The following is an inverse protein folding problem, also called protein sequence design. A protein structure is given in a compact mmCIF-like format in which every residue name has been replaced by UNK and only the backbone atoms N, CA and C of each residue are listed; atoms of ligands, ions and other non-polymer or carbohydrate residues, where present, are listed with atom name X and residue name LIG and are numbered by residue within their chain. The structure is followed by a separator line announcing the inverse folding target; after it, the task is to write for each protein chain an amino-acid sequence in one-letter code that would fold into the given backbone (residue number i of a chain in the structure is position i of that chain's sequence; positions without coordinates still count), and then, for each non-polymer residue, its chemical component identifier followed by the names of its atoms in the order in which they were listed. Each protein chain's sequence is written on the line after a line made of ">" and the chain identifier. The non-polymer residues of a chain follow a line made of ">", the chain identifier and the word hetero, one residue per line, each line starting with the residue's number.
data_IF_880726184361
#
_entry.id   IF_880726184361
#
_cell.length_a   1.000
_cell.length_b   1.000
_cell.length_c   1.000
_cell.angle_alpha   90.00
_cell.angle_beta   90.00
_cell.angle_gamma   90.00
#
_symmetry.space_group_name_H-M   'P 1'
#
loop_
_entity.id
_entity.type
_entity.pdbx_description
1 polymer ?
#
# COMPACT_ATOMS: atom_id res chain seq x y z
N UNK A 1 8.99 2.72 4.05
CA UNK A 1 9.99 2.38 4.32
C UNK A 1 10.51 1.33 3.24
N UNK A 2 11.55 0.53 3.25
CA UNK A 2 12.06 0.54 1.84
C UNK A 2 11.62 -1.48 1.06
N UNK A 3 11.54 -1.20 -0.09
CA UNK A 3 10.69 -2.26 -0.91
C UNK A 3 11.00 -3.73 -0.61
N UNK A 4 12.20 -3.49 -0.16
CA UNK A 4 13.09 -4.94 0.24
C UNK A 4 12.65 -5.01 1.28
N UNK A 5 12.72 -4.24 2.22
CA UNK A 5 12.31 -4.54 3.33
C UNK A 5 10.80 -5.41 4.05
N UNK A 6 10.14 -4.61 2.78
CA UNK A 6 8.20 -5.15 2.71
C UNK A 6 7.96 -6.68 2.44
N UNK A 7 9.10 -6.65 1.05
CA UNK A 7 9.38 -8.25 0.28
C UNK A 7 10.27 -9.10 1.12
N UNK A 8 10.82 -9.06 1.92
CA UNK A 8 11.66 -9.96 2.97
C UNK A 8 10.92 -10.09 4.80
N UNK A 9 10.58 -9.33 5.17
CA UNK A 9 9.47 -9.31 5.63
C UNK A 9 8.04 -10.12 5.39
N UNK A 10 7.01 -10.06 4.61
CA UNK A 10 6.42 -10.88 3.69
C UNK A 10 6.47 -12.59 3.18
N UNK A 11 7.89 -12.56 2.77
CA UNK A 11 8.63 -13.75 2.76
C UNK A 11 8.52 -14.54 4.05
N UNK A 12 9.10 -13.71 4.45
CA UNK A 12 9.26 -14.38 6.42
C UNK A 12 8.24 -15.25 6.82
N UNK A 13 7.03 -14.07 7.13
CA UNK A 13 5.49 -14.10 7.46
C UNK A 13 4.83 -15.66 6.90
N UNK A 14 5.49 -15.36 5.55
CA UNK A 14 5.30 -16.15 4.37
C UNK A 14 5.28 -18.40 4.62
N UNK A 15 6.70 -17.73 5.16
CA UNK A 15 7.09 -19.02 6.00
C UNK A 15 6.53 -19.49 6.44
N UNK A 16 6.44 -18.46 7.85
CA UNK A 16 6.11 -18.70 9.32
C UNK A 16 4.40 -19.28 8.88
N UNK A 17 3.06 -19.10 8.11
CA UNK A 17 1.85 -19.16 8.10
C UNK A 17 1.83 -20.48 7.06
N UNK A 18 2.31 -20.63 6.40
CA UNK A 18 2.23 -21.64 5.59
C UNK A 18 3.32 -22.78 5.67
N UNK A 19 4.04 -23.12 7.11
CA UNK A 19 4.86 -24.21 7.08
C UNK A 19 6.03 -24.32 5.78
N UNK A 20 6.55 -23.39 5.45
CA UNK A 20 7.85 -23.41 4.35
C UNK A 20 7.46 -23.91 3.28
N UNK A 21 5.50 -23.39 2.88
CA UNK A 21 5.66 -23.43 1.75
C UNK A 21 5.97 -22.16 0.56
N UNK A 22 7.27 -22.96 0.05
CA UNK A 22 7.74 -21.28 -1.00
C UNK A 22 6.84 -20.88 -2.06
N UNK A 23 6.44 -21.62 -2.41
CA UNK A 23 5.33 -21.50 -3.36
C UNK A 23 4.25 -19.96 -2.93
N UNK A 24 3.74 -20.36 -1.74
CA UNK A 24 2.41 -19.55 -1.02
C UNK A 24 3.66 -18.32 -0.27
N UNK A 25 4.51 -18.26 0.14
CA UNK A 25 5.75 -17.33 0.74
C UNK A 25 6.27 -16.74 -0.25
N UNK A 26 6.43 -16.65 -1.50
CA UNK A 26 6.94 -15.77 -2.37
C UNK A 26 5.71 -15.49 -2.97
N UNK A 27 4.14 -16.11 -3.11
CA UNK A 27 2.99 -14.80 -3.20
C UNK A 27 2.44 -14.24 -1.97
N UNK A 28 2.78 -14.65 -0.91
CA UNK A 28 3.09 -13.16 -0.29
C UNK A 28 3.86 -12.17 -0.35
N UNK A 29 4.79 -12.56 -1.16
CA UNK A 29 6.22 -11.44 -1.25
C UNK A 29 5.78 -10.72 -2.57
N UNK A 30 5.26 -11.34 -3.28
CA UNK A 30 4.81 -10.69 -4.88
C UNK A 30 3.58 -9.65 -4.21
N UNK A 31 2.89 -10.28 -3.70
CA UNK A 31 1.68 -9.10 -2.69
C UNK A 31 2.08 -8.15 -2.20
N UNK A 32 3.35 -8.51 -1.35
CA UNK A 32 3.64 -7.06 -0.58
C UNK A 32 4.51 -6.13 -1.82
N UNK A 33 4.79 -6.74 -2.45
CA UNK A 33 5.51 -5.80 -3.74
C UNK A 33 4.21 -5.11 -4.59
N UNK A 34 3.20 -5.40 -4.80
CA UNK A 34 1.86 -4.61 -5.46
C UNK A 34 1.66 -3.34 -5.38
N UNK A 35 2.01 -2.85 -3.88
CA UNK A 35 1.12 -1.63 -3.49
C UNK A 35 2.05 -0.87 -4.00
N UNK A 36 3.57 -0.66 -3.96
CA UNK A 36 5.00 -0.17 -4.70
C UNK A 36 5.23 -0.01 -6.06
N UNK A 37 4.61 -1.06 -6.99
CA UNK A 37 5.09 -1.41 -8.43
C UNK A 37 4.39 -0.53 -9.41
N UNK A 38 3.73 0.55 -8.68
CA UNK A 38 2.97 1.44 -9.61
C UNK A 38 4.29 2.66 -10.34
N UNK A 39 3.65 3.02 -11.21
CA UNK A 39 4.19 4.17 -11.61
C UNK A 39 3.21 4.96 -12.73
N UNK A 40 2.45 5.43 -11.45
CA UNK A 40 1.30 6.84 -12.06
C UNK A 40 2.25 8.37 -12.91
N UNK A 41 2.98 8.55 -12.66
CA UNK A 41 3.90 9.73 -13.19
C UNK A 41 3.48 9.50 -15.19
N UNK A 42 4.06 8.29 -15.71
CA UNK A 42 3.28 8.24 -16.98
C UNK A 42 2.36 8.74 -17.02
N UNK A 43 1.03 8.77 -16.56
CA UNK A 43 -0.32 8.78 -17.01
C UNK A 43 -0.89 10.22 -16.44
N UNK A 44 0.24 10.65 -15.77
CA UNK A 44 0.02 11.83 -14.24
C UNK A 44 1.08 12.66 -14.54
N UNK A 45 0.51 14.14 -14.45
CA UNK A 45 1.58 15.49 -13.87
C UNK A 45 2.17 15.40 -13.03
N UNK A 46 3.61 15.49 -12.83
CA UNK A 46 4.31 15.09 -11.47
C UNK A 46 3.56 16.09 -10.58
N UNK A 47 3.06 17.79 -10.94
CA UNK A 47 2.48 18.24 -9.64
C UNK A 47 1.25 18.09 -9.27
N UNK A 48 0.21 17.04 -10.35
CA UNK A 48 -0.72 16.71 -9.76
C UNK A 48 -0.29 15.33 -8.73
N UNK A 49 0.63 14.37 -9.45
CA UNK A 49 1.37 13.22 -8.11
C UNK A 49 1.11 14.25 -7.02
N UNK A 50 2.68 14.96 -6.99
CA UNK A 50 2.67 15.10 -5.58
C UNK A 50 1.63 15.79 -4.85
N UNK A 51 0.65 16.62 -5.22
CA UNK A 51 -0.39 17.34 -4.28
C UNK A 51 -0.92 16.48 -3.78
N UNK A 52 -1.89 15.69 -4.55
CA UNK A 52 -2.62 14.39 -4.58
C UNK A 52 -2.07 12.73 -4.13
N UNK A 53 -1.32 12.25 -4.09
CA UNK A 53 -0.55 11.62 -3.76
C UNK A 53 -1.56 9.94 -4.43
N UNK A 54 -2.04 10.24 -5.09
CA UNK A 54 -3.32 9.08 -5.82
C UNK A 54 -3.31 7.60 -5.60
N UNK A 55 -1.55 7.21 -6.22
CA UNK A 55 -0.81 6.39 -6.25
C UNK A 55 -1.12 5.58 -4.63
N UNK A 56 -0.95 6.54 -3.51
CA UNK A 56 -0.71 6.02 -2.07
C UNK A 56 -1.93 5.81 -1.10
N UNK A 57 -3.12 6.62 -1.83
CA UNK A 57 -4.31 6.84 -1.49
C UNK A 57 -5.27 4.95 -2.56
N UNK A 58 -4.96 5.15 -3.46
CA UNK A 58 -5.33 3.82 -4.48
C UNK A 58 -4.67 2.50 -3.76
N UNK A 59 -3.52 2.26 -3.77
CA UNK A 59 -2.93 1.00 -3.41
C UNK A 59 -2.98 0.94 -2.06
N UNK A 60 -2.73 1.94 -1.03
CA UNK A 60 -2.59 1.24 0.20
C UNK A 60 -3.46 2.16 1.08
N UNK A 61 -4.93 1.21 0.52
CA UNK A 61 -6.22 1.25 0.98
C UNK A 61 -6.73 0.36 1.37
N UNK A 62 -7.75 -0.17 2.77
CA UNK A 62 -8.34 -1.48 2.54
C UNK A 62 -9.00 -1.98 1.66
N UNK A 63 -9.79 -1.08 1.19
CA UNK A 63 -11.04 -1.58 -0.16
C UNK A 63 -9.55 -2.28 -1.02
N UNK A 64 -8.54 -2.42 -1.46
CA UNK A 64 -7.83 -2.49 -2.57
C UNK A 64 -7.07 -3.69 -1.70
N UNK A 65 -6.73 -3.79 -0.43
CA UNK A 65 -6.30 -5.42 0.49
C UNK A 65 -7.10 -5.93 0.05
N UNK A 66 -8.57 -5.83 0.60
CA UNK A 66 -9.46 -6.53 0.39
C UNK A 66 -10.18 -7.27 -0.42
N UNK A 67 -10.17 -5.74 -1.58
CA UNK A 67 -10.63 -6.58 -3.63
C UNK A 67 -9.32 -7.98 -3.83
N UNK A 68 -8.01 -7.62 -3.51
CA UNK A 68 -6.92 -8.61 -3.44
C UNK A 68 -7.25 -9.76 -2.89
N UNK A 69 -7.61 -9.63 -1.55
CA UNK A 69 -7.55 -10.64 -0.87
C UNK A 69 -8.77 -11.46 -1.33
N UNK A 70 -9.57 -11.31 -2.11
CA UNK A 70 -11.39 -11.89 -2.91
C UNK A 70 -10.37 -12.68 -4.03
N UNK A 71 -9.56 -12.13 -4.76
CA UNK A 71 -9.28 -12.54 -5.87
C UNK A 71 -8.02 -13.42 -5.51
N UNK A 72 -6.96 -13.45 -4.39
CA UNK A 72 -6.11 -14.39 -4.22
C UNK A 72 -5.55 -14.05 -2.86
N UNK A 73 -5.68 -14.62 -1.61
CA UNK A 73 -5.95 -14.75 -0.34
C UNK A 73 -4.10 -14.14 0.40
N UNK A 74 -3.34 -14.99 -0.98
CA UNK A 74 -1.73 -14.54 -0.28
C UNK A 74 -1.15 -13.56 -1.08
N UNK A 75 -1.76 -13.19 -1.90
CA UNK A 75 -1.21 -11.60 -2.21
C UNK A 75 -1.90 -10.63 -1.47
N UNK A 76 -3.31 -10.93 -1.43
CA UNK A 76 -3.55 -9.44 0.02
C UNK A 76 -3.12 -9.87 1.16
N UNK A 77 -2.77 -10.87 1.60
CA UNK A 77 -1.76 -10.93 2.81
C UNK A 77 -0.72 -10.25 2.76
N UNK A 78 -0.18 -10.31 1.42
CA UNK A 78 1.45 -8.95 1.29
C UNK A 78 1.34 -8.15 1.39
N UNK A 79 -0.14 -7.43 0.93
CA UNK A 79 -0.43 -6.29 0.55
C UNK A 79 -0.89 -5.79 1.76
N UNK A 80 -1.59 -6.43 2.94
CA UNK A 80 -1.85 -6.21 4.27
C UNK A 80 -0.32 -5.95 4.98
N UNK A 81 0.41 -6.90 5.04
CA UNK A 81 2.21 -6.96 5.75
C UNK A 81 2.31 -5.45 4.84
N UNK A 82 2.70 -5.21 3.77
CA UNK A 82 3.50 -4.15 3.29
C UNK A 82 2.84 -2.38 3.75
N UNK A 83 1.35 -2.97 3.94
CA UNK A 83 0.29 -1.38 4.79
C UNK A 83 0.56 -1.08 6.34
N UNK A 84 1.14 -2.19 6.84
CA UNK A 84 1.31 -2.62 8.44
C UNK A 84 2.43 -1.82 8.36
N UNK A 85 3.84 -2.23 8.15
CA UNK A 85 5.03 -1.41 8.03
C UNK A 85 4.57 0.09 7.52
N UNK A 86 4.03 0.23 6.45
CA UNK A 86 3.97 1.72 5.84
C UNK A 86 3.17 2.51 6.95
N UNK A 87 2.03 2.08 7.88
CA UNK A 87 1.38 2.47 9.00
C UNK A 87 2.11 3.16 10.41
N UNK A 88 3.85 2.03 10.23
CA UNK A 88 4.64 2.31 11.08
C UNK A 88 5.64 4.05 10.97
N UNK A 89 5.10 4.52 9.79
CA UNK A 89 5.86 5.21 9.58
C UNK A 89 5.53 6.67 9.75
N UNK A 90 6.47 7.75 10.21
CA UNK A 90 5.50 8.95 10.61
C UNK A 90 5.30 10.08 9.55
N UNK A 91 4.71 11.26 10.20
CA UNK A 91 4.41 12.12 9.33
C UNK A 91 5.02 12.34 7.73
N UNK A 92 6.49 12.70 8.49
CA UNK A 92 7.67 12.89 7.28
C UNK A 92 7.75 12.08 5.76
N UNK A 93 7.03 11.04 5.89
CA UNK A 93 6.65 9.85 4.83
C UNK A 93 5.22 9.63 4.54
N UNK A 94 4.57 10.57 5.23
CA UNK A 94 3.04 10.88 4.05
C UNK A 94 2.31 9.90 4.98
N UNK A 95 2.63 9.36 5.52
CA UNK A 95 1.38 8.16 5.90
C UNK A 95 0.76 7.14 5.42
N UNK A 96 -0.28 6.87 5.80
CA UNK A 96 -1.24 6.17 5.05
C UNK A 96 -2.91 6.44 4.73
N UNK A 97 -3.19 6.81 3.72
CA UNK A 97 -4.09 7.23 3.92
C UNK A 97 -5.63 5.81 3.65
N UNK A 98 -5.40 5.11 4.14
CA UNK A 98 -6.18 3.78 4.65
C UNK A 98 -7.71 3.60 4.03
N UNK A 99 -8.51 4.49 3.89
CA UNK A 99 -9.94 4.86 3.61
C UNK A 99 -10.03 5.52 2.25
N UNK A 100 -9.10 5.47 1.95
CA UNK A 100 -9.57 6.76 0.38
C UNK A 100 -10.69 5.45 -0.16
N UNK A 101 -11.73 6.29 -0.93
CA UNK A 101 -11.69 8.16 -0.87
C UNK A 101 -12.57 8.55 -0.06
N UNK A 102 -13.14 7.70 0.72
CA UNK A 102 -14.26 8.33 2.13
C UNK A 102 -13.12 9.03 3.01
N UNK A 103 -12.20 8.96 3.26
CA UNK A 103 -11.54 10.10 4.16
C UNK A 103 -11.34 11.43 3.35
N UNK A 104 -11.41 11.45 2.16
CA UNK A 104 -11.17 12.94 1.00
C UNK A 104 -13.00 13.56 0.69
N UNK A 105 -14.02 12.89 1.54
CA UNK A 105 -15.09 13.45 1.42
C UNK A 105 -15.17 14.50 2.09
N UNK A 106 -14.35 14.32 3.16
CA UNK A 106 -14.51 15.21 4.25
C UNK A 106 -13.42 16.24 3.99
N UNK A 107 -13.55 17.71 3.68
CA UNK A 107 -12.91 18.86 3.34
C UNK A 107 -12.13 19.74 4.28
N UNK A 108 -12.59 19.84 5.65
CA UNK A 108 -12.92 20.72 6.79
C UNK A 108 -12.46 19.66 8.03
N UNK A 109 -11.63 20.23 9.14
CA UNK A 109 -11.39 19.83 10.42
C UNK A 109 -11.94 21.38 11.51
N UNK A 110 -11.69 20.49 12.40
CA UNK A 110 -12.53 21.19 13.65
C UNK A 110 -11.19 22.33 14.49
N UNK A 111 -10.39 21.29 14.31
CA UNK A 111 -9.04 21.91 15.32
C UNK A 111 -8.37 21.83 14.66
N UNK A 112 -7.45 22.98 14.69
CA UNK A 112 -5.83 23.13 14.14
C UNK A 112 -5.25 23.00 14.14
N UNK A 113 -3.50 22.74 14.20
CA UNK A 113 -2.30 22.09 14.55
C UNK A 113 -2.00 22.49 15.92
N UNK A 114 -2.32 24.34 16.05
CA UNK A 114 -2.21 25.50 16.87
C UNK A 114 -3.52 24.83 18.46
N UNK A 115 -4.34 24.22 18.06
CA UNK A 115 -5.32 24.38 18.85
C UNK A 115 -6.70 25.46 18.73
N UNK A 116 -6.46 26.03 17.59
CA UNK A 116 -7.03 27.40 17.25
C UNK A 116 -8.90 26.52 17.16
N UNK A 117 -9.86 26.26 17.38
CA UNK A 117 -11.21 25.84 16.77
C UNK A 117 -11.57 26.39 15.88
N UNK A 118 -11.47 26.06 14.08
CA UNK A 118 -12.62 26.44 13.78
C UNK A 118 -14.23 25.80 13.71
N UNK A 119 -15.00 26.86 13.40
CA UNK A 119 -16.65 26.66 12.97
C UNK A 119 -17.04 26.72 11.65
N UNK A 120 -17.06 25.51 11.37
CA UNK A 120 -17.69 25.45 9.95
C UNK A 120 -18.48 24.53 9.66
N UNK A 121 -19.88 24.57 9.31
CA UNK A 121 -21.22 24.04 8.99
C UNK A 121 -20.98 22.72 7.78
N UNK A 122 -21.83 21.73 8.42
CA UNK A 122 -20.83 19.76 7.84
C UNK A 122 -19.93 19.33 8.80
N UNK A 123 -19.83 18.44 7.76
CA UNK A 123 -19.09 17.29 8.57
C UNK A 123 -17.23 17.64 8.52
N UNK A 124 -16.83 17.68 9.81
CA UNK A 124 -15.57 17.53 9.80
C UNK A 124 -14.74 16.60 10.29
N UNK A 125 -13.14 16.79 9.80
CA UNK A 125 -12.63 15.63 10.66
C UNK A 125 -12.10 16.60 11.98
N UNK A 126 -11.59 15.84 13.18
CA UNK A 126 -11.55 16.30 14.73
C UNK A 126 -10.34 17.26 13.88
N UNK A 127 -9.05 16.67 13.70
CA UNK A 127 -7.76 17.36 13.51
C UNK A 127 -7.32 17.82 12.31
N UNK A 128 -6.65 19.26 11.97
CA UNK A 128 -5.78 18.73 10.89
C UNK A 128 -4.55 18.17 10.88
N UNK A 129 -4.45 17.91 10.03
CA UNK A 129 -3.13 17.11 9.32
C UNK A 129 -2.15 17.61 10.00
N UNK A 130 -0.67 17.18 10.21
CA UNK A 130 0.71 17.68 11.26
C UNK A 130 0.87 18.32 10.10
N UNK A 131 0.82 19.48 8.56
CA UNK A 131 1.15 19.97 7.86
C UNK A 131 2.53 20.83 8.36
N UNK A 132 2.40 21.13 9.54
CA UNK A 132 3.82 21.76 9.58
C UNK A 132 5.12 20.94 9.99
N UNK A 133 4.90 19.73 10.77
CA UNK A 133 6.17 18.77 10.64
C UNK A 133 6.43 18.23 8.89
N UNK A 134 4.98 17.91 7.86
CA UNK A 134 5.47 17.69 6.84
C UNK A 134 6.09 18.52 5.55
N UNK A 135 5.51 19.70 5.87
CA UNK A 135 6.26 20.68 5.02
C UNK A 135 7.73 21.24 5.51
N UNK A 136 8.28 21.00 6.89
CA UNK A 136 9.16 20.92 7.02
C UNK A 136 10.24 19.93 6.66
N UNK A 137 9.76 18.78 6.62
CA UNK A 137 10.62 17.41 7.04
C UNK A 137 10.45 16.93 6.10
N UNK A 138 9.26 16.50 5.17
CA UNK A 138 8.73 15.86 4.13
C UNK A 138 10.07 15.82 2.74
N UNK A 139 10.30 15.60 1.90
CA UNK A 139 10.75 15.61 0.41
C UNK A 139 10.05 16.79 -0.42
N UNK A 140 10.53 17.80 -1.12
CA UNK A 140 10.03 18.63 -1.93
C UNK A 140 8.65 18.08 -2.26
N UNK A 141 8.69 16.74 -3.06
CA UNK A 141 7.39 16.46 -3.85
C UNK A 141 6.67 15.81 -3.01
N UNK A 142 6.60 15.96 -1.60
CA UNK A 142 5.65 15.29 -0.46
C UNK A 142 4.81 16.42 -0.10
N UNK A 143 5.35 17.74 -0.26
CA UNK A 143 4.70 18.50 0.75
C UNK A 143 3.61 19.24 0.51
N UNK A 144 2.80 19.63 1.02
CA UNK A 144 1.11 19.90 1.48
C UNK A 144 1.21 21.38 1.55
N UNK A 145 0.05 21.56 0.19
CA UNK A 145 -0.18 22.98 -0.47
C UNK A 145 -0.89 23.61 0.31
N UNK A 146 -1.89 23.19 0.67
CA UNK A 146 -3.24 23.60 1.48
C UNK A 146 -3.46 22.89 2.74
N UNK A 147 -3.84 23.51 3.88
CA UNK A 147 -4.33 23.14 5.39
C UNK A 147 -5.62 21.93 4.72
N UNK A 148 -5.52 21.01 5.37
CA UNK A 148 -6.23 19.42 4.87
C UNK A 148 -6.59 19.02 6.04
N UNK A 149 -7.36 18.40 6.43
CA UNK A 149 -8.03 17.37 7.48
C UNK A 149 -7.13 16.38 7.58
N UNK A 150 -6.74 15.52 8.70
CA UNK A 150 -5.87 14.26 9.35
C UNK A 150 -6.97 13.25 8.74
N UNK A 151 -6.17 13.03 6.93
CA UNK A 151 -6.90 11.70 6.62
C UNK A 151 -5.70 10.61 6.66
N UNK A 152 -4.76 10.94 7.10
CA UNK A 152 -3.81 9.16 6.79
C UNK A 152 -3.69 9.32 8.63
N UNK A 153 -3.12 8.25 8.44
CA UNK A 153 -2.49 7.02 10.01
C UNK A 153 -0.56 7.22 9.89
N UNK A 154 -0.47 7.71 11.02
CA UNK A 154 0.95 8.08 10.98
C UNK A 154 1.44 7.20 12.55
N UNK A 155 2.86 6.54 12.04
CA UNK A 155 3.16 5.90 13.11
C UNK A 155 4.25 6.73 14.11
N UNK A 156 4.89 5.66 14.90
CA UNK A 156 5.98 6.54 15.90
C UNK A 156 7.33 7.19 14.97
N UNK A 157 8.06 6.26 14.09
CA UNK A 157 9.00 5.71 13.82
C UNK A 157 9.72 7.38 13.10
N UNK A 158 9.88 8.19 13.03
CA UNK A 158 11.07 9.65 12.15
C UNK A 158 11.80 8.19 11.29
N UNK A 159 11.77 9.06 10.32
CA UNK A 159 12.70 8.39 9.32
C UNK A 159 13.33 7.22 9.75
N UNK A 160 12.65 6.03 9.50
CA UNK A 160 12.80 4.41 9.20
C UNK A 160 13.61 4.01 9.71
N UNK A 161 14.63 4.59 9.00
CA UNK A 161 16.47 3.57 8.55
C UNK A 161 16.49 2.20 9.39
N UNK A 162 16.61 3.07 10.99
CA UNK A 162 16.95 2.12 11.72
C UNK A 162 15.56 0.64 11.96
N UNK A 163 14.45 1.38 11.91
CA UNK A 163 13.65 -0.08 12.14
C UNK A 163 13.27 -1.00 11.21
N UNK A 164 13.84 0.04 9.90
CA UNK A 164 13.86 -0.48 8.68
C UNK A 164 14.67 -1.70 8.31
N UNK A 165 16.03 -1.26 8.81
CA UNK A 165 17.12 -2.23 8.45
C UNK A 165 16.81 -3.13 9.52
N UNK A 166 16.39 -3.07 10.58
CA UNK A 166 16.30 -4.04 12.16
C UNK A 166 15.20 -5.04 11.23
N UNK A 167 13.82 -4.78 10.84
CA UNK A 167 13.32 -5.38 10.71
C UNK A 167 13.71 -6.24 8.89
N UNK A 168 14.22 -5.87 7.87
CA UNK A 168 15.12 -6.32 7.17
C UNK A 168 15.95 -7.13 7.98
N UNK A 169 16.69 -6.74 8.36
CA UNK A 169 18.18 -7.87 8.55
C UNK A 169 17.10 -8.98 9.65
N UNK A 170 16.44 -8.71 10.32
CA UNK A 170 15.95 -9.77 11.58
C UNK A 170 15.24 -10.61 10.64
N UNK A 171 14.13 -10.01 9.32
CA UNK A 171 13.57 -11.21 8.39
C UNK A 171 14.26 -12.06 7.72
N UNK A 172 15.30 -11.53 7.42
CA UNK A 172 16.19 -12.15 6.65
C UNK A 172 17.06 -13.17 7.05
N UNK A 173 17.50 -12.85 8.32
CA UNK A 173 18.43 -13.37 9.54
C UNK A 173 17.32 -14.86 9.50
N UNK A 174 16.05 -14.26 9.99
CA UNK A 174 15.16 -15.60 10.37
C UNK A 174 15.04 -16.12 9.16
N UNK A 175 14.97 -16.36 7.81
CA UNK A 175 14.59 -17.22 6.83
C UNK A 175 15.87 -17.75 6.83
N UNK A 176 17.06 -17.60 6.90
CA UNK A 176 18.22 -18.45 7.20
C UNK A 176 18.69 -19.14 7.94
N UNK A 177 18.04 -18.97 9.50
CA UNK A 177 18.04 -19.91 10.72
C UNK A 177 17.11 -20.70 10.41
N UNK A 178 15.62 -20.48 10.01
CA UNK A 178 14.51 -21.08 9.76
C UNK A 178 14.76 -22.88 8.77
N UNK A 179 15.73 -22.24 7.44
CA UNK A 179 15.98 -23.42 6.84
C UNK A 179 17.58 -23.85 6.97
N UNK A 180 17.80 -23.72 7.89
CA UNK A 180 19.96 -23.69 8.22
C UNK A 180 19.85 -25.00 7.51
N UNK A 181 19.11 -26.38 8.06
CA UNK A 181 19.99 -27.76 7.53
C UNK A 181 19.83 -27.82 6.20
N UNK A 182 18.34 -27.10 5.58
CA UNK A 182 18.01 -27.37 3.93
C UNK A 182 18.04 -26.13 3.18
N UNK A 183 19.34 -25.22 3.94
CA UNK A 183 19.35 -23.72 3.22
C UNK A 183 19.76 -23.85 1.58
N UNK A 184 20.75 -24.40 1.39
CA UNK A 184 20.64 -24.60 -0.39
C UNK A 184 20.09 -25.20 -0.82
N UNK A 185 19.29 -26.18 -0.61
CA UNK A 185 17.86 -26.47 -1.41
C UNK A 185 16.62 -25.21 -1.44
N UNK A 186 16.49 -24.82 -0.27
CA UNK A 186 15.40 -24.33 0.21
C UNK A 186 15.78 -22.76 -1.36
N UNK A 187 17.19 -22.13 -1.29
CA UNK A 187 17.56 -21.49 -1.89
C UNK A 187 17.07 -21.90 -3.80
N UNK A 188 17.68 -22.82 -4.39
CA UNK A 188 17.41 -24.05 -5.37
C UNK A 188 15.64 -23.62 -5.48
N UNK A 189 14.88 -23.94 -4.89
CA UNK A 189 13.66 -24.06 -5.09
C UNK A 189 12.96 -22.78 -4.79
N UNK A 190 13.35 -21.63 -4.17
CA UNK A 190 12.94 -20.24 -3.68
C UNK A 190 13.04 -19.77 -5.85
N UNK A 191 15.00 -19.99 -5.69
CA UNK A 191 14.61 -19.07 -7.47
C UNK A 191 14.16 -19.93 -8.28
N UNK A 192 14.06 -21.50 -8.50
CA UNK A 192 12.99 -21.78 -9.72
C UNK A 192 11.65 -21.05 -9.46
N UNK A 193 11.17 -21.01 -8.10
CA UNK A 193 10.06 -20.75 -7.87
C UNK A 193 9.58 -19.18 -8.28
N UNK A 194 10.76 -18.34 -8.22
CA UNK A 194 10.34 -16.86 -8.44
C UNK A 194 11.08 -16.86 -9.93
N UNK A 195 11.73 -17.31 -10.38
CA UNK A 195 12.65 -17.00 -12.19
C UNK A 195 11.67 -18.08 -13.12
N UNK A 196 11.47 -19.59 -12.68
CA UNK A 196 10.72 -20.62 -13.88
C UNK A 196 9.47 -20.64 -13.72
N UNK A 197 8.99 -20.39 -12.29
CA UNK A 197 7.30 -20.43 -12.10
C UNK A 197 6.63 -19.30 -12.04
N UNK A 198 6.97 -18.12 -11.41
CA UNK A 198 6.57 -17.29 -11.74
C UNK A 198 7.19 -15.84 -12.69
N UNK A 199 7.58 -16.54 -13.91
CA UNK A 199 8.35 -16.11 -15.03
C UNK A 199 8.12 -15.13 -15.67
N UNK A 200 6.13 -14.85 -15.90
CA UNK A 200 5.36 -14.14 -16.45
C UNK A 200 5.80 -12.97 -15.77
N UNK A 201 5.00 -13.00 -13.94
CA UNK A 201 5.10 -11.89 -13.04
C UNK A 201 6.27 -11.17 -13.15
N UNK A 202 7.70 -12.01 -13.40
CA UNK A 202 9.13 -11.08 -12.91
C UNK A 202 9.50 -10.69 -14.37
N UNK A 203 9.20 -10.86 -15.19
CA UNK A 203 9.20 -10.54 -16.73
C UNK A 203 8.29 -9.01 -16.83
N UNK A 204 7.09 -9.50 -16.19
CA UNK A 204 6.02 -8.15 -16.57
C UNK A 204 6.49 -6.85 -15.34
N UNK A 205 6.78 -7.36 -13.91
CA UNK A 205 7.09 -6.41 -13.19
C UNK A 205 8.81 -5.84 -13.55
N UNK A 206 9.69 -6.54 -13.98
CA UNK A 206 10.82 -5.60 -15.14
C UNK A 206 10.82 -4.99 -16.12
N UNK A 207 9.67 -5.21 -16.98
CA UNK A 207 9.51 -4.56 -18.11
C UNK A 207 8.44 -2.75 -17.31
N UNK A 208 7.21 -3.47 -16.68
CA UNK A 208 6.40 -2.27 -15.65
C UNK A 208 7.58 -0.67 -15.05
N UNK A 209 8.70 -1.68 -14.68
CA UNK A 209 9.01 -0.89 -13.35
C UNK A 209 10.22 -0.23 -13.91
N UNK A 210 11.19 -1.21 -15.12
CA UNK A 210 12.07 -0.34 -15.33
C UNK A 210 11.84 0.68 -16.59
N UNK A 211 10.79 0.61 -17.18
CA UNK A 211 10.11 1.26 -18.16
C UNK A 211 9.82 2.55 -17.56
N UNK A 212 9.28 2.02 -16.48
CA UNK A 212 8.33 3.52 -15.87
C UNK A 212 9.21 4.07 -14.61
N UNK A 213 10.63 3.59 -14.38
CA UNK A 213 11.53 4.07 -14.02
C UNK A 213 12.31 5.05 -14.90
N UNK A 214 12.73 4.43 -16.00
CA UNK A 214 13.11 5.37 -17.20
C UNK A 214 12.50 5.97 -17.88
N UNK A 215 11.28 6.33 -17.39
CA UNK A 215 10.05 7.08 -17.22
C UNK A 215 10.48 8.15 -17.05
N UNK A 216 10.64 8.21 -15.34
CA UNK A 216 10.34 9.25 -14.17
C UNK A 216 12.06 9.77 -14.28
N UNK A 217 13.35 8.95 -14.64
CA UNK A 217 14.48 9.53 -14.23
C UNK A 217 15.14 10.16 -15.52
N UNK A 218 14.60 10.05 -16.93
CA UNK A 218 15.43 10.67 -17.93
C UNK A 218 14.27 10.96 -19.23
N UNK A 219 13.38 10.66 -19.06
CA UNK A 219 12.17 10.96 -20.34
C UNK A 219 11.41 11.74 -19.99
N UNK A 220 11.12 12.22 -18.78
CA UNK A 220 9.67 13.17 -18.47
C UNK A 220 10.24 14.24 -18.70
N UNK A 221 10.89 15.14 -19.12
CA UNK A 221 11.51 16.11 -19.19
C UNK A 221 11.73 16.51 -20.37
N UNK A 222 12.12 15.64 -21.26
CA UNK A 222 12.47 15.41 -22.37
C UNK A 222 10.78 15.87 -23.36
N UNK A 223 11.35 16.79 -24.42
CA UNK A 223 9.86 17.06 -25.23
C UNK A 223 10.13 15.59 -26.36
N UNK A 224 9.55 14.86 -26.15
CA UNK A 224 9.60 12.98 -26.57
C UNK A 224 8.55 13.40 -27.50
N UNK A 225 8.76 12.84 -29.15
CA UNK A 225 8.25 12.41 -30.29
C UNK A 225 6.75 11.52 -29.44
N UNK A 226 5.60 11.73 -29.75
CA UNK A 226 4.65 11.02 -29.51
C UNK A 226 4.48 9.59 -29.39
N UNK A 227 5.06 8.98 -30.94
CA UNK A 227 6.06 7.52 -30.90
C UNK A 227 6.11 7.10 -29.76
N UNK A 228 7.44 7.64 -29.41
CA UNK A 228 8.22 7.09 -28.19
C UNK A 228 7.27 7.33 -26.82
N UNK A 229 6.69 7.95 -26.65
CA UNK A 229 5.12 8.14 -25.52
C UNK A 229 4.47 6.49 -25.71
N UNK A 230 3.74 6.31 -26.78
CA UNK A 230 3.24 5.50 -27.30
C UNK A 230 4.15 3.59 -27.05
N UNK A 231 5.32 3.65 -27.01
CA UNK A 231 6.09 2.69 -27.14
C UNK A 231 6.15 2.33 -25.75
N UNK A 232 6.37 3.55 -25.20
CA UNK A 232 6.48 3.61 -23.48
C UNK A 232 5.65 2.67 -22.60
N UNK A 233 4.26 3.70 -23.08
CA UNK A 233 2.83 2.94 -22.65
C UNK A 233 2.25 1.71 -23.17
N UNK A 234 2.94 1.26 -24.62
CA UNK A 234 2.92 -0.41 -25.19
C UNK A 234 3.85 -1.48 -24.26
N UNK A 235 4.65 -0.95 -24.44
CA UNK A 235 5.63 -1.48 -23.09
C UNK A 235 5.23 -2.21 -21.66
N UNK A 236 5.24 -0.91 -21.01
CA UNK A 236 4.41 -0.92 -19.58
C UNK A 236 3.04 -1.56 -19.57
N UNK A 237 2.17 -1.92 -20.80
CA UNK A 237 0.81 -2.00 -21.00
C UNK A 237 0.69 -4.35 -21.37
N UNK A 238 2.15 -4.04 -22.01
CA UNK A 238 2.58 -5.62 -22.00
C UNK A 238 2.79 -5.93 -20.49
N UNK A 239 4.02 -5.33 -19.79
CA UNK A 239 4.52 -5.77 -18.65
C UNK A 239 3.19 -6.41 -17.66
N UNK A 240 1.92 -5.05 -17.44
CA UNK A 240 0.94 -5.30 -17.35
C UNK A 240 0.12 -6.73 -17.04
N UNK A 241 0.01 -6.66 -18.37
CA UNK A 241 -0.78 -8.21 -19.21
C UNK A 241 -0.30 -9.25 -18.95
N UNK A 242 1.47 -9.13 -18.65
CA UNK A 242 1.92 -10.29 -18.33
C UNK A 242 1.71 -10.40 -16.77
N UNK A 243 1.74 -9.31 -15.73
CA UNK A 243 1.42 -9.88 -15.03
C UNK A 243 -0.07 -10.19 -14.48
N UNK A 244 -0.94 -9.55 -15.11
CA UNK A 244 -2.21 -10.24 -15.01
C UNK A 244 -2.82 -11.24 -15.50
N UNK A 245 -1.76 -12.01 -16.69
CA UNK A 245 -2.41 -13.19 -17.40
C UNK A 245 -1.71 -14.39 -16.33
N UNK A 246 -0.53 -14.29 -15.74
CA UNK A 246 0.09 -15.16 -14.66
C UNK A 246 -1.12 -14.82 -13.47
N UNK A 247 -1.14 -13.63 -13.01
CA UNK A 247 -2.00 -13.26 -11.86
C UNK A 247 -3.74 -14.08 -11.83
N UNK A 248 -4.20 -14.38 -12.86
CA UNK A 248 -5.42 -15.31 -13.66
C UNK A 248 -4.95 -16.77 -13.21
N UNK A 249 -3.93 -17.03 -13.73
CA UNK A 249 -3.95 -18.55 -12.91
C UNK A 249 -3.12 -18.52 -11.66
N UNK A 250 -2.91 -17.44 -11.02
CA UNK A 250 -2.61 -17.71 -9.70
C UNK A 250 -4.23 -17.52 -8.94
N UNK A 251 -5.43 -17.54 -9.83
CA UNK A 251 -6.35 -17.28 -8.86
C UNK A 251 -7.00 -18.55 -7.98
N UNK A 252 -6.91 -18.11 -6.83
CA UNK A 252 -7.23 -19.38 -5.74
C UNK A 252 -8.09 -18.47 -4.87
N UNK A 253 -9.48 -18.44 -5.38
CA UNK A 253 -10.43 -17.68 -3.91
C UNK A 253 -10.12 -18.62 -3.10
N UNK A 254 -9.80 -17.76 -2.07
CA UNK A 254 -10.07 -18.66 -0.37
C UNK A 254 -11.90 -18.84 -0.89
N UNK A 255 -11.91 -20.56 -0.66
CA UNK A 255 -13.70 -20.63 -0.40
C UNK A 255 -13.53 -19.79 1.11
N UNK A 256 -13.99 -18.67 0.97
CA UNK A 256 -14.51 -17.94 1.89
C UNK A 256 -15.38 -19.37 2.42
N UNK A 257 -15.47 -19.93 3.79
CA UNK A 257 -16.89 -20.31 4.19
C UNK A 257 -17.26 -18.96 5.38
N UNK A 258 -17.49 -18.18 4.89
CA UNK A 258 -18.32 -17.03 5.06
C UNK A 258 -19.54 -16.99 4.32
N UNK A 259 -20.25 -18.14 5.04
CA UNK A 259 -21.60 -18.05 3.94
C UNK A 259 -22.07 -17.07 3.87
N UNK A 260 -23.25 -16.39 3.08
CA UNK A 260 -23.82 -15.33 3.02
C UNK A 260 -24.23 -14.98 4.44
N UNK A 261 -25.20 -15.81 5.04
CA UNK A 261 -25.24 -14.82 6.29
C UNK A 261 -24.21 -14.38 7.06
N UNK A 262 -22.94 -15.08 7.18
CA UNK A 262 -21.73 -14.61 8.02
C UNK A 262 -21.50 -12.78 7.68
N UNK A 263 -21.35 -13.35 6.06
CA UNK A 263 -21.12 -11.55 5.80
C UNK A 263 -22.13 -10.67 5.93
N UNK A 264 -23.23 -11.30 5.73
CA UNK A 264 -24.59 -10.26 6.44
C UNK A 264 -23.99 -9.63 7.36
N UNK A 265 -24.37 -11.08 8.18
CA UNK A 265 -24.11 -10.48 9.52
C UNK A 265 -23.05 -9.43 10.10
N UNK A 266 -21.89 -9.38 9.42
CA UNK A 266 -20.57 -8.51 9.58
C UNK A 266 -21.34 -7.25 9.22
N UNK A 267 -21.42 -7.01 8.05
CA UNK A 267 -22.13 -5.62 7.34
C UNK A 267 -23.31 -5.04 8.18
N UNK A 268 -24.04 -6.28 8.79
CA UNK A 268 -25.36 -5.69 9.88
C UNK A 268 -24.66 -5.13 11.41
N UNK A 269 -23.63 -6.20 11.82
CA UNK A 269 -22.95 -5.64 12.88
C UNK A 269 -21.96 -4.18 12.41
N UNK A 270 -21.34 -3.99 11.24
CA UNK A 270 -20.47 -2.98 10.82
C UNK A 270 -21.76 -1.82 11.13
N UNK A 271 -22.54 -2.02 10.54
CA UNK A 271 -23.57 -0.65 10.48
C UNK A 271 -24.29 -0.16 11.64
N UNK A 272 -24.81 -1.19 12.60
CA UNK A 272 -25.25 -1.14 14.08
C UNK A 272 -24.07 -0.65 14.67
N UNK A 273 -22.75 -1.11 14.84
CA UNK A 273 -21.79 -0.18 15.18
C UNK A 273 -21.29 1.27 15.01
N UNK A 274 -21.23 1.39 13.61
CA UNK A 274 -21.56 2.50 13.32
C UNK A 274 -22.76 3.42 13.79
N UNK A 275 -24.01 2.99 13.43
CA UNK A 275 -25.01 3.75 13.90
C UNK A 275 -24.96 4.32 15.51
N UNK A 276 -24.68 3.39 16.12
CA UNK A 276 -24.45 3.45 17.29
C UNK A 276 -23.19 4.21 17.96
N UNK A 277 -22.07 4.31 17.46
CA UNK A 277 -21.04 5.18 17.61
C UNK A 277 -21.64 6.55 17.22
N UNK A 278 -21.99 7.11 16.30
CA UNK A 278 -22.61 8.04 16.08
C UNK A 278 -23.73 8.88 16.43
N UNK A 279 -24.64 7.68 17.18
CA UNK A 279 -25.36 8.11 18.33
C UNK A 279 -24.71 8.75 19.68
N UNK A 280 -23.80 7.67 19.75
CA UNK A 280 -23.03 7.89 21.05
C UNK A 280 -22.32 9.18 21.44
N UNK A 281 -21.52 9.47 19.56
CA UNK A 281 -20.77 10.70 19.76
C UNK A 281 -21.97 12.06 18.87
N UNK A 282 -22.85 11.91 19.15
CA UNK A 282 -23.59 12.83 18.81
C UNK A 282 -24.11 13.88 20.01
N UNK A 283 -24.43 12.53 21.11
CA UNK A 283 -25.64 12.72 22.24
C UNK A 283 -24.30 13.41 23.29
N UNK A 284 -22.90 12.65 23.21
CA UNK A 284 -22.20 13.65 24.55
C UNK A 284 -21.31 14.63 23.94
N UNK A 285 -21.44 14.76 22.59
CA UNK A 285 -20.27 16.10 22.33
C UNK A 285 -20.75 17.41 21.55
N UNK A 286 -22.63 16.92 21.34
CA UNK A 286 -23.30 17.98 20.69
C UNK A 286 -22.90 18.09 18.90
N UNK A 287 -21.82 17.31 18.57
CA UNK A 287 -21.27 17.71 17.34
C UNK A 287 -21.00 16.03 16.68
N UNK A 288 -20.92 15.71 15.64
CA UNK A 288 -20.51 14.66 14.83
C UNK A 288 -19.00 14.92 14.49
N UNK A 289 -17.76 15.07 14.95
CA UNK A 289 -16.53 14.94 14.10
C UNK A 289 -16.15 13.31 13.93
N UNK A 290 -15.97 12.96 12.57
CA UNK A 290 -14.95 11.92 12.39
C UNK A 290 -13.46 11.80 12.51
#
# INVERSE_FOLDING_TARGET
>A
MNLHTHIILALAFGLIFFHNDITLAVLVGIGAAIPDLDREYVFTKRKIFAKYQLHRALFHNIFFAVAVVYFNFYLGLGIFLHMALDLLTSPTDRGVELFFPLGRLVKNYELDYDGNIRKNKGIMWYLEDPMRIINKTADPGLKEVVKMPWIRIYGPFKNSRLVDWMIFYSSFVFIQLYELNHLAEWWKIFLYTVFVKFTFIVIGIVLFYFTGELWRRRLQFQNLNNKLKYVILGVMALGLSLILFQGINLYSPMKPIINFNTLVLIIVSMLIGLFLAYIHVRLRFKKVTL
#
